data_IF_774407902112
#
_entry.id   IF_774407902112
#
_cell.length_a   1.000
_cell.length_b   1.000
_cell.length_c   1.000
_cell.angle_alpha   90.00
_cell.angle_beta   90.00
_cell.angle_gamma   90.00
#
_symmetry.space_group_name_H-M   'P 1'
#
loop_
_entity.id
_entity.type
_entity.pdbx_description
1 polymer ?
#
# COMPACT_ATOMS: atom_id res chain seq x y z
N UNK A 1 8.09 -11.67 7.04
CA UNK A 1 7.43 -12.07 5.76
C UNK A 1 6.91 -10.40 4.84
N UNK A 2 6.16 -10.07 6.03
CA UNK A 2 5.45 -8.45 5.31
C UNK A 2 6.61 -7.65 4.30
N UNK A 3 7.87 -7.58 5.44
CA UNK A 3 9.03 -6.49 4.44
C UNK A 3 9.19 -7.30 3.36
N UNK A 4 9.83 -8.22 3.14
CA UNK A 4 10.47 -8.93 1.66
C UNK A 4 9.29 -9.09 0.93
N UNK A 5 7.27 -9.44 1.01
CA UNK A 5 6.51 -9.02 -0.03
C UNK A 5 6.43 -7.45 0.01
N UNK A 6 6.65 -6.36 0.58
CA UNK A 6 7.29 -5.15 0.71
C UNK A 6 7.88 -4.88 -0.43
N UNK A 7 9.08 -5.48 -0.55
CA UNK A 7 10.40 -5.25 -1.67
C UNK A 7 10.28 -5.64 -2.85
N UNK A 8 9.37 -6.90 -2.32
CA UNK A 8 9.02 -7.25 -3.70
C UNK A 8 7.85 -6.81 -4.77
N UNK A 9 7.29 -5.96 -3.56
CA UNK A 9 6.20 -5.31 -4.67
C UNK A 9 7.05 -3.67 -4.89
N UNK A 10 7.82 -3.28 -4.39
CA UNK A 10 8.65 -2.22 -4.25
C UNK A 10 9.24 -2.23 -6.26
N UNK A 11 10.11 -3.62 -5.97
CA UNK A 11 10.52 -3.92 -7.32
C UNK A 11 9.81 -4.59 -8.39
N UNK A 12 8.74 -4.79 -8.24
CA UNK A 12 7.86 -4.99 -9.41
C UNK A 12 7.11 -3.81 -10.08
N UNK A 13 6.71 -3.07 -8.59
CA UNK A 13 6.16 -1.83 -9.55
C UNK A 13 7.82 -0.98 -10.15
N UNK A 14 8.90 -1.08 -9.71
CA UNK A 14 9.84 -0.25 -10.39
C UNK A 14 10.38 -1.02 -11.83
N UNK A 15 10.02 -2.37 -12.09
CA UNK A 15 9.68 -3.09 -13.16
C UNK A 15 8.74 -2.71 -14.20
N UNK A 16 7.55 -2.48 -13.55
CA UNK A 16 6.46 -1.80 -14.30
C UNK A 16 7.04 -0.38 -14.98
N UNK A 17 7.10 0.20 -14.25
CA UNK A 17 8.14 1.82 -14.32
C UNK A 17 9.16 1.80 -15.73
N UNK A 18 9.99 0.93 -15.42
CA UNK A 18 11.42 0.46 -16.73
C UNK A 18 10.58 -0.02 -17.86
N UNK A 19 9.41 -0.94 -17.48
CA UNK A 19 9.32 -1.45 -19.25
C UNK A 19 8.14 -0.19 -19.65
N UNK A 20 7.07 0.51 -18.59
CA UNK A 20 6.54 1.67 -19.14
C UNK A 20 7.58 2.85 -19.98
N UNK A 21 8.65 3.05 -19.37
CA UNK A 21 9.59 4.00 -19.58
C UNK A 21 10.10 3.83 -21.64
N UNK A 22 9.97 2.39 -21.51
CA UNK A 22 10.67 1.89 -22.97
C UNK A 22 9.43 2.11 -23.89
N UNK A 23 8.46 1.38 -23.46
CA UNK A 23 6.85 1.14 -24.83
C UNK A 23 5.90 2.52 -24.37
N UNK A 24 6.17 3.15 -23.96
CA UNK A 24 5.13 4.21 -23.47
C UNK A 24 5.40 5.19 -24.98
N UNK A 25 4.04 5.55 -26.19
CA UNK A 25 3.83 6.51 -26.91
C UNK A 25 3.95 8.02 -26.41
N UNK A 26 5.14 8.76 -26.86
CA UNK A 26 5.33 10.11 -26.79
C UNK A 26 4.10 10.96 -25.78
N UNK A 27 3.00 10.22 -26.47
CA UNK A 27 1.29 11.04 -25.98
C UNK A 27 1.02 9.92 -25.13
N UNK A 28 1.26 10.55 -23.60
CA UNK A 28 0.21 9.35 -22.96
C UNK A 28 -0.72 9.97 -21.76
N UNK A 29 -2.06 9.21 -22.09
CA UNK A 29 -3.17 9.67 -21.46
C UNK A 29 -3.23 9.96 -19.55
N UNK A 30 -3.32 10.86 -19.19
CA UNK A 30 -2.90 10.71 -17.48
C UNK A 30 -4.11 11.40 -16.84
N UNK A 31 -5.10 11.32 -17.47
CA UNK A 31 -6.35 11.36 -17.14
C UNK A 31 -7.49 10.89 -17.35
N UNK A 32 -8.78 10.61 -17.14
CA UNK A 32 -9.71 10.09 -17.40
C UNK A 32 -11.03 10.83 -17.42
N UNK A 33 -11.80 10.55 -17.58
CA UNK A 33 -13.04 11.71 -17.51
C UNK A 33 -14.60 10.37 -17.03
N UNK A 34 -15.43 10.97 -16.34
CA UNK A 34 -16.15 9.98 -15.97
C UNK A 34 -16.80 9.07 -16.68
N UNK A 35 -16.92 9.12 -17.76
CA UNK A 35 -17.36 8.16 -18.53
C UNK A 35 -15.87 7.12 -19.18
N UNK A 36 -14.49 7.31 -18.68
CA UNK A 36 -13.49 6.30 -18.68
C UNK A 36 -12.63 6.94 -19.89
N UNK A 37 -13.00 8.08 -20.83
CA UNK A 37 -12.41 8.30 -22.00
C UNK A 37 -10.98 9.80 -21.55
N UNK A 38 -10.10 9.69 -22.24
CA UNK A 38 -8.99 10.47 -21.91
C UNK A 38 -9.18 11.35 -22.23
N UNK A 39 -8.89 12.56 -21.45
CA UNK A 39 -9.59 13.74 -21.12
C UNK A 39 -8.31 14.82 -21.03
N UNK A 40 -7.02 14.43 -20.56
CA UNK A 40 -5.72 14.74 -20.64
C UNK A 40 -4.88 14.25 -20.70
N UNK A 41 -3.55 14.54 -21.30
CA UNK A 41 -2.45 14.00 -22.17
C UNK A 41 -1.47 14.54 -21.50
N UNK A 42 -0.06 13.98 -21.23
CA UNK A 42 1.24 14.40 -21.04
C UNK A 42 2.46 13.82 -22.05
N UNK A 43 3.63 14.24 -21.47
CA UNK A 43 4.71 13.66 -22.62
C UNK A 43 4.98 12.28 -21.73
N UNK A 44 6.02 11.40 -22.33
CA UNK A 44 6.16 10.25 -21.82
C UNK A 44 7.20 10.13 -20.69
N UNK A 45 8.04 11.25 -20.80
CA UNK A 45 9.23 11.55 -19.81
C UNK A 45 8.71 12.04 -18.57
N UNK A 46 7.45 13.07 -18.62
CA UNK A 46 6.73 13.56 -17.55
C UNK A 46 6.25 12.14 -16.80
N UNK A 47 5.41 11.70 -17.48
CA UNK A 47 3.98 10.93 -17.14
C UNK A 47 5.29 9.20 -16.04
N UNK A 48 6.72 9.12 -16.56
CA UNK A 48 7.33 8.26 -16.48
C UNK A 48 8.51 9.06 -15.18
N UNK A 49 8.42 10.49 -15.33
CA UNK A 49 9.03 10.63 -14.13
C UNK A 49 8.33 10.96 -12.75
N UNK A 50 7.39 11.15 -12.70
CA UNK A 50 6.22 11.05 -11.49
C UNK A 50 5.87 9.73 -11.43
N UNK A 51 5.97 8.89 -12.15
CA UNK A 51 5.51 7.22 -11.30
C UNK A 51 7.33 6.33 -10.90
N UNK A 52 7.91 7.47 -11.12
CA UNK A 52 9.83 6.72 -10.63
C UNK A 52 9.46 7.88 -9.29
N UNK A 53 8.97 9.27 -9.18
CA UNK A 53 9.43 10.06 -8.19
C UNK A 53 7.85 9.44 -6.90
N UNK A 54 6.81 9.25 -7.56
CA UNK A 54 5.96 8.53 -6.42
C UNK A 54 6.38 6.97 -6.00
N UNK A 55 6.75 6.31 -6.52
CA UNK A 55 6.78 4.88 -6.27
C UNK A 55 8.29 4.93 -5.27
N UNK A 56 9.22 5.86 -5.46
CA UNK A 56 10.37 6.32 -4.82
C UNK A 56 9.95 6.80 -3.51
N UNK A 57 9.19 7.71 -3.58
CA UNK A 57 8.65 8.74 -2.11
C UNK A 57 7.65 7.26 -1.16
N UNK A 58 6.32 6.81 -1.79
CA UNK A 58 5.99 5.99 -0.72
C UNK A 58 7.01 4.74 -0.60
N UNK A 59 8.26 4.13 -1.38
CA UNK A 59 8.73 3.34 -0.58
C UNK A 59 9.65 3.95 0.57
N UNK A 60 10.14 4.93 0.13
CA UNK A 60 10.60 5.73 0.99
C UNK A 60 10.03 5.59 2.22
N UNK A 61 8.73 6.31 2.32
CA UNK A 61 7.87 6.83 3.22
C UNK A 61 7.48 5.44 4.03
N UNK A 62 6.92 4.24 3.69
CA UNK A 62 6.74 2.94 4.53
C UNK A 62 7.64 2.74 4.81
N UNK A 63 8.84 2.59 4.52
CA UNK A 63 9.95 1.91 4.73
C UNK A 63 10.64 2.91 6.22
N UNK A 64 10.21 4.32 5.96
CA UNK A 64 10.78 5.18 7.21
C UNK A 64 10.08 5.17 8.88
N UNK A 65 8.72 4.93 8.00
CA UNK A 65 7.99 5.33 9.03
C UNK A 65 8.17 3.67 9.76
N UNK A 66 8.04 2.60 8.99
CA UNK A 66 8.55 1.08 9.73
C UNK A 66 9.82 1.30 10.41
N UNK A 67 10.65 2.00 10.19
CA UNK A 67 12.32 2.27 10.95
C UNK A 67 11.66 3.13 11.72
N UNK A 68 10.83 3.75 11.72
CA UNK A 68 10.55 4.96 13.05
C UNK A 68 9.71 4.32 14.33
N UNK A 69 8.81 3.58 13.45
CA UNK A 69 8.21 2.58 14.84
C UNK A 69 9.12 1.92 15.58
N UNK A 70 10.18 1.69 15.65
CA UNK A 70 11.80 0.81 16.42
C UNK A 70 11.23 2.01 17.41
N UNK A 71 11.53 3.25 17.26
CA UNK A 71 12.02 4.21 18.33
C UNK A 71 11.38 5.12 18.90
N UNK A 72 10.00 5.02 18.14
CA UNK A 72 8.91 6.36 18.51
C UNK A 72 8.17 5.80 19.80
N UNK A 73 8.15 7.57 20.68
CA UNK A 73 7.09 6.73 22.02
C UNK A 73 5.76 6.29 21.52
N UNK A 74 5.49 5.02 22.25
CA UNK A 74 4.45 4.83 21.96
C UNK A 74 3.11 5.28 22.63
N UNK A 75 3.24 6.17 23.58
CA UNK A 75 1.81 6.73 23.78
C UNK A 75 1.92 7.89 22.71
N UNK A 76 2.39 8.29 21.76
CA UNK A 76 2.32 9.19 20.91
C UNK A 76 0.91 8.08 19.67
N UNK A 77 1.34 6.84 19.37
CA UNK A 77 0.42 5.85 18.65
C UNK A 77 -0.48 5.70 19.40
N UNK A 78 -1.69 5.67 18.20
CA UNK A 78 -3.13 5.36 18.92
C UNK A 78 -3.34 3.70 18.62
N UNK A 79 -3.60 3.19 19.70
CA UNK A 79 -3.63 1.18 19.11
C UNK A 79 -4.97 1.34 20.36
N UNK A 80 -6.02 0.08 19.68
CA UNK A 80 -6.88 -0.30 20.49
C UNK A 80 -6.45 -1.11 21.68
N UNK A 81 -6.78 -1.31 22.97
CA UNK A 81 -6.91 -1.63 24.40
C UNK A 81 -4.93 -1.56 24.61
N UNK A 82 -4.88 0.19 24.88
CA UNK A 82 -3.56 0.96 24.97
C UNK A 82 -2.65 0.07 26.54
N UNK A 83 -4.41 0.25 27.41
CA UNK A 83 -3.85 -0.36 28.74
C UNK A 83 -3.30 -1.96 28.81
N UNK A 84 -3.79 -2.87 27.38
CA UNK A 84 -2.58 -3.92 27.36
C UNK A 84 -1.60 -3.63 26.50
N UNK A 85 -1.80 -2.78 25.63
CA UNK A 85 -0.51 -3.07 24.15
C UNK A 85 0.72 -2.24 25.10
N UNK A 86 0.48 -1.20 25.66
CA UNK A 86 1.37 0.10 26.01
C UNK A 86 1.98 -0.23 27.48
N UNK A 87 2.37 -1.86 27.61
CA UNK A 87 3.18 -2.03 28.26
C UNK A 87 4.41 -2.24 28.58
N UNK A 88 5.41 -2.08 29.24
CA UNK A 88 6.92 -2.25 29.05
C UNK A 88 6.92 -3.90 28.19
N UNK A 89 6.56 -4.95 28.39
CA UNK A 89 6.42 -6.70 28.40
C UNK A 89 6.10 -6.41 26.68
N UNK A 90 4.76 -5.94 26.27
CA UNK A 90 4.23 -5.98 25.10
C UNK A 90 4.79 -4.55 24.03
N UNK A 91 5.93 -3.85 24.39
CA UNK A 91 6.19 -3.00 23.56
C UNK A 91 6.98 -3.76 22.45
N UNK A 92 7.48 -4.68 22.13
CA UNK A 92 8.46 -5.02 21.09
C UNK A 92 7.51 -5.83 20.25
N UNK A 93 6.48 -6.37 20.77
CA UNK A 93 5.39 -7.22 20.27
C UNK A 93 4.68 -6.28 19.18
N UNK A 94 4.01 -4.91 20.05
CA UNK A 94 3.38 -4.43 19.38
C UNK A 94 4.07 -2.99 18.57
N UNK A 95 5.35 -3.04 18.95
CA UNK A 95 6.11 -2.26 17.17
C UNK A 95 6.35 -3.28 16.25
N UNK A 96 6.77 -4.59 16.85
CA UNK A 96 6.94 -5.69 15.44
C UNK A 96 5.13 -5.57 14.17
N UNK A 97 4.40 -5.74 15.65
CA UNK A 97 2.86 -5.59 14.56
C UNK A 97 2.64 -4.67 13.89
N UNK A 98 3.02 -2.84 14.35
CA UNK A 98 2.78 -1.92 13.39
C UNK A 98 3.86 -1.48 12.21
N UNK A 99 4.79 -2.63 12.93
CA UNK A 99 6.08 -2.68 11.38
C UNK A 99 5.37 -3.39 10.32
N UNK A 100 4.97 -4.06 10.22
CA UNK A 100 4.54 -5.61 9.64
C UNK A 100 3.18 -4.63 9.04
N UNK A 101 2.67 -4.17 9.80
CA UNK A 101 1.19 -3.84 9.38
C UNK A 101 1.25 -2.50 8.07
N UNK A 102 2.73 -1.12 8.11
CA UNK A 102 3.03 -0.54 7.70
C UNK A 102 3.62 -1.28 6.50
N UNK A 103 4.33 -2.35 6.36
CA UNK A 103 4.80 -3.16 5.78
C UNK A 103 3.62 -3.76 4.47
N UNK A 104 2.99 -3.97 5.00
CA UNK A 104 1.60 -4.87 4.36
C UNK A 104 0.50 -3.68 3.92
N UNK A 105 0.25 -2.50 4.48
CA UNK A 105 -0.09 -1.46 3.52
C UNK A 105 0.66 -1.16 2.44
N UNK A 106 1.88 -0.21 2.65
CA UNK A 106 2.99 -0.60 1.58
C UNK A 106 3.13 -1.39 0.70
N UNK A 107 3.28 -2.44 0.61
CA UNK A 107 3.43 -3.63 -0.30
C UNK A 107 1.59 -3.70 -1.08
N UNK A 108 0.56 -3.88 -0.48
CA UNK A 108 -0.86 -3.17 -1.29
C UNK A 108 -0.67 -2.12 -2.59
N UNK A 109 -0.17 -0.97 -1.07
CA UNK A 109 -0.37 0.48 -2.03
C UNK A 109 0.51 0.35 -3.72
N UNK A 110 1.74 -0.05 -3.28
CA UNK A 110 2.56 -0.61 -4.43
C UNK A 110 2.45 -1.71 -5.49
N UNK A 111 1.12 -2.45 -5.17
CA UNK A 111 1.04 -3.34 -5.67
C UNK A 111 -0.25 -2.83 -6.52
N UNK A 112 -1.14 -2.55 -6.24
CA UNK A 112 -2.13 -1.53 -6.58
C UNK A 112 -1.43 -0.19 -7.58
N UNK A 113 -0.38 0.51 -7.78
CA UNK A 113 0.38 1.42 -8.90
C UNK A 113 0.67 0.33 -9.87
N UNK A 114 1.38 -0.32 -8.93
CA UNK A 114 2.02 -1.53 -10.49
C UNK A 114 1.13 -2.26 -11.73
N UNK A 115 -0.23 -2.25 -11.06
CA UNK A 115 -1.21 -2.92 -11.64
C UNK A 115 -1.68 -1.88 -12.76
N UNK A 116 -2.28 -0.29 -11.71
CA UNK A 116 -2.36 0.89 -12.91
C UNK A 116 -2.23 1.00 -13.60
N UNK A 117 -0.34 1.42 -13.57
CA UNK A 117 0.67 1.81 -14.64
C UNK A 117 0.48 0.81 -15.70
N UNK A 118 1.02 -0.67 -15.13
CA UNK A 118 0.87 -1.26 -16.53
C UNK A 118 -0.41 -1.39 -17.06
N UNK A 119 -1.73 -0.52 -16.62
CA UNK A 119 -2.95 -0.79 -17.49
C UNK A 119 -3.15 0.80 -18.41
N UNK A 120 -2.64 1.37 -17.61
CA UNK A 120 -2.51 2.63 -18.20
C UNK A 120 -1.53 2.41 -20.10
N UNK A 121 -0.44 2.05 -19.23
CA UNK A 121 0.91 1.76 -20.50
C UNK A 121 0.41 0.89 -21.32
N UNK A 122 -0.61 -0.17 -20.83
CA UNK A 122 -1.31 -0.70 -22.12
C UNK A 122 -2.44 -0.39 -22.79
N UNK A 123 -3.04 0.65 -22.23
CA UNK A 123 -4.09 1.14 -22.97
C UNK A 123 -3.36 2.67 -24.03
N UNK A 124 -2.28 3.06 -23.52
CA UNK A 124 -1.78 3.86 -24.99
C UNK A 124 -1.12 3.09 -25.82
N UNK A 125 -0.39 2.58 -25.13
CA UNK A 125 -0.01 1.39 -26.78
C UNK A 125 -0.40 1.14 -27.49
N UNK A 126 -1.72 0.56 -27.17
CA UNK A 126 -2.96 0.14 -28.21
C UNK A 126 -3.88 0.96 -28.91
N UNK A 127 -3.41 2.64 -28.31
CA UNK A 127 -4.22 3.63 -28.79
C UNK A 127 -5.88 3.45 -28.87
N UNK A 128 -5.91 3.02 -27.16
CA UNK A 128 -7.18 3.05 -27.08
C UNK A 128 -7.00 4.52 -26.33
N UNK A 129 -8.39 5.25 -26.50
CA UNK A 129 -8.86 6.82 -25.29
C UNK A 129 -9.72 6.15 -24.39
N UNK A 130 -9.52 4.85 -23.77
CA UNK A 130 -10.88 4.75 -22.83
C UNK A 130 -10.20 3.55 -21.52
N UNK A 131 -10.02 3.67 -20.76
CA UNK A 131 -9.59 3.27 -19.72
C UNK A 131 -10.29 1.75 -19.58
N UNK A 132 -9.85 0.67 -19.36
CA UNK A 132 -10.69 -0.46 -18.52
C UNK A 132 -11.30 -0.45 -17.25
N UNK A 133 -12.49 -0.86 -17.54
CA UNK A 133 -13.07 -1.09 -16.51
C UNK A 133 -12.47 -1.84 -15.45
N UNK A 134 -11.57 -2.57 -15.53
CA UNK A 134 -10.38 -3.24 -14.77
C UNK A 134 -9.89 -2.48 -13.83
N UNK A 135 -9.58 -1.04 -14.37
CA UNK A 135 -8.69 0.05 -13.67
C UNK A 135 -9.78 0.51 -12.22
N UNK A 136 -11.05 0.05 -12.47
CA UNK A 136 -11.96 0.72 -11.13
C UNK A 136 -11.86 -0.25 -10.45
N UNK A 137 -12.26 -1.60 -10.90
CA UNK A 137 -11.81 -2.57 -10.38
C UNK A 137 -10.63 -2.90 -9.10
N UNK A 138 -9.96 -2.80 -10.06
CA UNK A 138 -8.34 -3.17 -8.84
C UNK A 138 -8.70 -2.05 -7.70
N UNK A 139 -9.18 -0.62 -8.38
CA UNK A 139 -9.09 0.14 -7.21
C UNK A 139 -10.54 0.38 -6.22
N UNK A 140 -11.39 -0.64 -6.80
CA UNK A 140 -12.46 -0.91 -5.33
C UNK A 140 -11.86 -2.14 -4.45
N UNK A 141 -11.24 -3.26 -5.09
CA UNK A 141 -10.54 -4.39 -4.38
C UNK A 141 -9.59 -3.66 -3.52
N UNK A 142 -8.81 -3.16 -3.73
CA UNK A 142 -7.64 -1.90 -3.10
C UNK A 142 -8.69 -1.84 -1.79
N UNK A 143 -9.12 -0.90 -2.13
CA UNK A 143 -9.95 -0.11 -0.71
C UNK A 143 -11.40 -0.98 -0.07
N UNK A 144 -11.32 -2.14 -0.26
CA UNK A 144 -12.40 -3.44 0.17
C UNK A 144 -11.46 -4.11 0.90
N UNK A 145 -10.38 -4.23 0.24
CA UNK A 145 -9.07 -5.32 1.10
C UNK A 145 -8.33 -4.09 1.95
N UNK A 146 -8.46 -2.66 2.08
CA UNK A 146 -7.43 -1.89 3.06
C UNK A 146 -9.02 -1.65 3.67
N UNK A 147 -9.93 -1.60 3.50
CA UNK A 147 -11.21 -1.57 4.76
C UNK A 147 -11.12 -3.02 5.45
N UNK A 148 -11.30 -3.95 4.93
CA UNK A 148 -11.13 -5.46 5.39
C UNK A 148 -9.81 -5.34 6.60
N UNK A 149 -8.96 -4.75 6.14
CA UNK A 149 -7.83 -5.04 6.51
C UNK A 149 -7.53 -4.35 8.08
N UNK A 150 -8.21 -3.01 8.28
CA UNK A 150 -8.20 -1.76 8.62
C UNK A 150 -9.51 -2.29 9.71
N UNK A 151 -10.32 -3.15 9.54
CA UNK A 151 -11.64 -3.38 10.38
C UNK A 151 -10.91 -4.67 11.09
N UNK A 152 -9.94 -5.86 10.28
CA UNK A 152 -9.51 -6.80 11.41
C UNK A 152 -8.30 -6.57 12.08
N UNK A 153 -7.91 -5.75 11.69
CA UNK A 153 -6.64 -4.92 12.26
C UNK A 153 -6.98 -4.35 13.55
N UNK A 154 -8.18 -3.79 14.04
CA UNK A 154 -8.65 -2.72 14.75
C UNK A 154 -9.55 -3.69 15.98
N UNK A 155 -10.34 -5.32 15.59
CA UNK A 155 -11.30 -5.72 16.03
C UNK A 155 -11.10 -6.81 16.52
N UNK A 156 -9.79 -7.90 15.70
CA UNK A 156 -9.21 -8.90 15.56
C UNK A 156 -7.68 -9.32 16.04
N UNK A 157 -7.17 -8.11 15.26
CA UNK A 157 -5.60 -8.30 15.49
C UNK A 157 -5.13 -7.60 16.86
N UNK A 158 -5.59 -6.55 17.11
CA UNK A 158 -5.04 -6.08 18.29
C UNK A 158 -5.74 -6.47 19.87
N UNK A 159 -6.93 -7.55 19.54
CA UNK A 159 -7.61 -8.00 20.78
C UNK A 159 -6.45 -9.19 21.73
N UNK A 160 -7.15 -8.26 23.00
CA UNK A 160 -6.07 -9.27 24.00
C UNK A 160 -6.38 -10.72 23.72
N UNK A 161 -5.46 -11.74 23.89
CA UNK A 161 -6.45 -12.66 24.37
C UNK A 161 -6.47 -13.25 25.37
N UNK A 162 -7.86 -13.10 25.11
CA UNK A 162 -8.59 -13.66 26.70
C UNK A 162 -7.82 -14.24 27.87
N UNK A 163 -7.69 -14.12 28.85
CA UNK A 163 -7.05 -14.37 30.03
C UNK A 163 -7.73 -15.83 30.22
N UNK A 164 -7.42 -16.90 30.15
CA UNK A 164 -7.63 -17.75 30.76
C UNK A 164 -8.79 -18.05 32.12
N UNK A 165 -10.12 -18.20 32.08
CA UNK A 165 -10.07 -18.26 33.66
C UNK A 165 -9.67 -19.22 34.45
N UNK A 166 -8.70 -18.75 35.34
CA UNK A 166 -8.30 -19.14 36.50
C UNK A 166 -8.83 -20.15 37.80
N UNK A 167 -9.35 -21.51 37.11
CA UNK A 167 -10.26 -22.77 37.93
C UNK A 167 -9.06 -22.22 39.21
N UNK A 168 -9.60 -21.60 39.99
CA UNK A 168 -9.31 -21.25 41.35
C UNK A 168 -10.51 -22.75 42.14
N UNK A 169 -10.37 -23.79 41.66
CA UNK A 169 -11.11 -24.89 42.72
C UNK A 169 -10.24 -24.64 44.18
N UNK A 170 -11.14 -24.24 45.18
CA UNK A 170 -10.71 -23.94 46.77
C UNK A 170 -11.25 -25.56 47.08
#
# INVERSE_FOLDING_TARGET
>A
MARAAFLAAALLYAAVVAVSAVVLPERVPVHFGPGGEADSYSSRAWAVTVDVVLGAALTALFAGLAAWMRRVPLDLVNVPHPEHWKTPERAPELRRRLRDDLYGIGAATLLLLAALTALVTRTAVSGSERLPWGALVLVVVYLVGIGIWTVRTLTVRYRPAGTKPTHDEG
#
